data_IF_293647327831
#
_entry.id   IF_293647327831
#
_cell.length_a   1.000
_cell.length_b   1.000
_cell.length_c   1.000
_cell.angle_alpha   90.00
_cell.angle_beta   90.00
_cell.angle_gamma   90.00
#
_symmetry.space_group_name_H-M   'P 1'
#
loop_
_entity.id
_entity.type
_entity.pdbx_description
1 polymer ?
#
# COMPACT_ATOMS: atom_id res chain seq x y z
N UNK A 1 21.01 -8.69 -6.36
CA UNK A 1 21.18 -7.88 -4.97
C UNK A 1 19.74 -7.62 -4.81
N UNK A 2 19.43 -7.74 -3.60
CA UNK A 2 18.31 -7.31 -2.66
C UNK A 2 17.56 -6.15 -3.18
N UNK A 3 16.24 -6.39 -3.98
CA UNK A 3 15.28 -4.90 -3.82
C UNK A 3 14.99 -4.37 -2.10
N UNK A 4 15.38 -2.86 -2.17
CA UNK A 4 14.74 -2.28 -0.82
C UNK A 4 13.38 -2.33 -0.95
N UNK A 5 13.10 -3.04 0.22
CA UNK A 5 11.64 -3.08 0.07
C UNK A 5 10.91 -2.21 0.31
N UNK A 6 9.65 -1.90 0.01
CA UNK A 6 8.41 -0.77 -0.23
C UNK A 6 8.34 -0.61 1.24
N UNK A 7 7.57 0.38 2.24
CA UNK A 7 7.07 0.96 2.85
C UNK A 7 6.02 -0.24 3.34
N UNK A 8 4.84 -1.03 2.33
CA UNK A 8 4.19 -1.86 2.67
C UNK A 8 4.33 -3.01 2.65
N UNK A 9 5.97 -3.45 2.45
CA UNK A 9 6.44 -4.79 2.35
C UNK A 9 7.02 -5.05 3.75
N UNK A 10 7.87 -3.29 3.79
CA UNK A 10 8.32 -3.45 5.53
C UNK A 10 7.38 -3.53 6.64
N UNK A 11 6.40 -3.09 6.82
CA UNK A 11 4.75 -2.97 7.38
C UNK A 11 4.54 -4.37 7.23
N UNK A 12 4.39 -4.93 6.34
CA UNK A 12 3.63 -6.32 6.59
C UNK A 12 4.81 -6.94 7.12
N UNK A 13 6.02 -7.60 6.72
CA UNK A 13 6.86 -8.10 7.68
C UNK A 13 6.86 -7.86 9.39
N UNK A 14 6.47 -6.80 9.32
CA UNK A 14 6.52 -6.37 10.73
C UNK A 14 5.18 -6.91 11.59
N UNK A 15 4.30 -6.95 10.60
CA UNK A 15 3.20 -7.74 11.82
C UNK A 15 2.58 -9.00 11.30
N UNK A 16 3.83 -9.84 10.32
CA UNK A 16 3.75 -11.18 10.39
C UNK A 16 3.38 -11.62 11.65
N UNK A 17 2.56 -12.27 12.10
CA UNK A 17 2.71 -13.48 13.09
C UNK A 17 3.80 -14.37 13.63
N UNK A 18 3.87 -15.52 14.25
CA UNK A 18 4.22 -17.11 14.35
C UNK A 18 4.64 -17.38 13.08
N UNK A 19 5.40 -18.01 12.29
CA UNK A 19 5.31 -18.86 11.10
C UNK A 19 4.50 -18.01 10.04
N UNK A 20 4.53 -16.68 9.92
CA UNK A 20 3.91 -15.98 9.09
C UNK A 20 2.81 -15.72 8.73
N UNK A 21 2.46 -15.89 9.58
CA UNK A 21 0.69 -15.90 9.72
C UNK A 21 0.18 -13.96 10.10
N UNK A 22 -0.60 -13.91 8.69
CA UNK A 22 -1.41 -12.65 9.25
C UNK A 22 -2.51 -12.38 9.81
N UNK A 23 -2.86 -12.52 11.04
CA UNK A 23 -3.49 -12.49 11.84
C UNK A 23 -5.35 -11.13 11.29
N UNK A 24 -6.11 -12.00 10.11
CA UNK A 24 -6.79 -11.56 9.39
C UNK A 24 -8.30 -10.87 10.31
N UNK A 25 -7.88 -10.90 11.87
CA UNK A 25 -9.09 -10.61 12.70
C UNK A 25 -8.65 -9.57 13.08
N UNK A 26 -7.58 -8.87 12.81
CA UNK A 26 -6.74 -7.59 13.57
C UNK A 26 -7.23 -6.65 12.41
N UNK A 27 -8.21 -5.60 12.79
CA UNK A 27 -9.07 -4.45 11.92
C UNK A 27 -7.16 -3.38 11.86
N UNK A 28 -7.04 -3.46 13.15
CA UNK A 28 -6.04 -2.42 13.07
C UNK A 28 -4.58 -2.69 12.45
N UNK A 29 -4.25 -3.82 12.37
CA UNK A 29 -3.42 -4.43 11.52
C UNK A 29 -3.80 -4.39 10.07
N UNK A 30 -4.82 -4.71 9.33
CA UNK A 30 -5.50 -4.32 8.15
C UNK A 30 -5.40 -3.09 7.71
N UNK A 31 -5.96 -2.08 8.48
CA UNK A 31 -6.23 -0.69 8.50
C UNK A 31 -4.93 -0.25 7.68
N UNK A 32 -3.65 -0.64 8.75
CA UNK A 32 -2.28 0.05 8.95
C UNK A 32 -1.63 -0.52 7.58
N UNK A 33 -1.70 -1.71 7.27
CA UNK A 33 -1.64 -2.27 5.40
C UNK A 33 -1.62 -1.70 4.83
N UNK A 34 -3.42 -1.20 4.61
CA UNK A 34 -4.13 -0.68 3.75
C UNK A 34 -3.49 1.17 3.57
N UNK A 35 -3.32 1.39 5.08
CA UNK A 35 -2.26 2.78 4.82
C UNK A 35 -0.88 2.91 4.18
N UNK A 36 -0.38 1.85 4.58
CA UNK A 36 0.61 1.83 4.49
C UNK A 36 1.04 1.84 2.66
N UNK A 37 0.09 1.00 1.83
CA UNK A 37 0.12 1.20 0.65
C UNK A 37 -0.31 2.27 0.12
N UNK A 38 -1.08 3.36 0.89
CA UNK A 38 -1.76 4.61 0.57
C UNK A 38 -0.23 5.35 0.59
N UNK A 39 0.37 5.33 1.15
CA UNK A 39 1.78 6.09 1.26
C UNK A 39 2.54 6.29 0.83
N UNK A 40 2.83 4.77 0.14
CA UNK A 40 3.88 4.61 -0.92
C UNK A 40 3.60 4.92 -1.81
N UNK A 41 2.11 4.82 -2.48
CA UNK A 41 1.31 5.60 -3.65
C UNK A 41 1.92 7.07 -3.73
N UNK A 42 2.16 7.44 -2.25
CA UNK A 42 2.01 8.72 -2.32
C UNK A 42 3.22 9.36 -2.49
N UNK A 43 4.33 8.36 -2.30
CA UNK A 43 5.51 8.76 -1.74
C UNK A 43 6.48 8.63 -3.09
N UNK A 44 5.70 7.74 -3.51
CA UNK A 44 6.36 7.47 -5.33
C UNK A 44 5.80 8.05 -6.60
N UNK A 45 4.70 9.20 -6.04
CA UNK A 45 3.99 10.23 -6.71
C UNK A 45 2.99 9.53 -7.79
N UNK A 46 3.11 8.60 -7.23
CA UNK A 46 1.55 7.96 -8.44
C UNK A 46 0.04 8.58 -7.96
N UNK A 47 0.07 8.60 -7.01
CA UNK A 47 -1.48 9.45 -6.17
C UNK A 47 -0.53 10.69 -5.93
N UNK A 48 -1.77 11.88 -5.86
CA UNK A 48 -1.90 13.03 -4.61
C UNK A 48 -2.59 13.10 -3.65
N UNK A 49 -2.54 13.29 -2.59
CA UNK A 49 -3.39 14.20 -2.22
C UNK A 49 -3.85 15.78 -1.80
N UNK A 50 -4.62 16.16 -2.60
CA UNK A 50 -4.88 17.54 -2.66
C UNK A 50 -6.21 18.08 -2.16
N UNK A 51 -6.26 18.96 -1.37
CA UNK A 51 -7.95 19.17 -0.41
C UNK A 51 -8.82 18.27 -0.31
N UNK A 52 -8.24 17.03 0.48
CA UNK A 52 -8.80 15.76 1.09
C UNK A 52 -9.08 14.82 -0.05
N UNK A 53 -8.69 15.10 -1.29
CA UNK A 53 -9.16 14.47 -2.08
C UNK A 53 -7.49 13.30 -2.96
N UNK A 54 -8.04 12.37 -2.85
CA UNK A 54 -7.26 11.67 -3.84
C UNK A 54 -7.62 11.46 -5.03
N UNK A 55 -6.33 11.46 -5.98
CA UNK A 55 -6.36 11.90 -7.50
C UNK A 55 -5.11 10.74 -8.28
N UNK A 56 -4.95 10.51 -9.19
CA UNK A 56 -3.69 9.38 -9.69
C UNK A 56 -3.13 10.10 -10.59
N UNK A 57 -2.08 10.10 -10.71
CA UNK A 57 -1.24 11.48 -11.54
C UNK A 57 -0.29 10.54 -12.53
N UNK A 58 -0.03 9.25 -12.44
CA UNK A 58 0.65 8.17 -13.35
C UNK A 58 -0.30 6.26 -13.38
N UNK A 59 0.35 5.76 -14.32
CA UNK A 59 0.15 4.13 -14.12
C UNK A 59 0.67 4.11 -13.22
N UNK A 60 0.19 2.71 -12.56
CA UNK A 60 0.95 1.86 -11.47
C UNK A 60 1.52 1.09 -12.47
N UNK A 61 3.13 1.27 -11.86
CA UNK A 61 4.44 0.05 -12.42
C UNK A 61 3.86 -1.22 -12.00
N UNK A 62 4.24 -1.98 -12.99
CA UNK A 62 4.07 -3.59 -13.10
C UNK A 62 4.51 -4.57 -11.95
N UNK A 63 5.58 -3.70 -10.98
CA UNK A 63 6.58 -4.06 -10.22
C UNK A 63 5.76 -3.43 -8.41
N UNK A 64 4.26 -2.68 -8.82
CA UNK A 64 4.10 -2.31 -7.89
C UNK A 64 2.13 -2.90 -7.47
N UNK A 65 2.01 -4.17 -8.63
CA UNK A 65 0.89 -4.64 -8.72
C UNK A 65 0.40 -4.95 -7.77
N UNK A 66 0.73 -5.52 -6.72
CA UNK A 66 0.34 -5.81 -4.75
C UNK A 66 -0.39 -4.99 -4.45
N UNK A 67 -0.23 -3.39 -4.83
CA UNK A 67 -0.94 -2.21 -4.74
C UNK A 67 -2.25 -1.90 -5.65
N UNK A 68 -2.55 -2.58 -6.94
CA UNK A 68 -3.99 -2.34 -7.36
C UNK A 68 -5.61 -2.33 -6.84
N UNK A 69 -5.49 -3.24 -5.81
CA UNK A 69 -6.63 -2.61 -5.39
C UNK A 69 -7.10 -1.16 -4.46
N UNK A 70 -5.57 -0.87 -3.92
CA UNK A 70 -5.82 1.22 -3.55
C UNK A 70 -5.76 1.54 -4.55
N UNK A 71 -4.89 1.23 -5.26
CA UNK A 71 -4.76 2.41 -7.06
C UNK A 71 -6.27 2.09 -7.20
N UNK A 72 -6.78 0.84 -7.88
CA UNK A 72 -8.28 0.88 -8.35
C UNK A 72 -8.85 1.59 -7.95
N UNK A 73 -8.98 1.40 -6.28
CA UNK A 73 -10.30 2.01 -5.68
C UNK A 73 -10.21 3.72 -5.86
N UNK A 74 -8.58 4.24 -5.67
CA UNK A 74 -8.86 5.85 -5.82
C UNK A 74 -9.44 6.24 -7.65
N UNK A 75 -8.89 5.31 -8.57
CA UNK A 75 -9.22 5.00 -9.74
C UNK A 75 -11.03 5.44 -10.13
N UNK A 76 -11.73 4.46 -9.26
CA UNK A 76 -13.16 4.30 -9.60
C UNK A 76 -13.49 5.61 -8.64
N UNK A 77 -13.33 6.10 -8.05
CA UNK A 77 -13.51 7.24 -6.68
C UNK A 77 -13.97 9.00 -7.81
#
# INVERSE_FOLDING_TARGET
MMKDLSVTQQYLLCVLGKRGKFATFEIEKMTCLSTAGLLELLLDGIVELEDKKLSVKSALPTEKSYLSSIYNFIVQK
#
